data_IF_248977658159
#
_entry.id   IF_248977658159
#
_cell.length_a   1.000
_cell.length_b   1.000
_cell.length_c   1.000
_cell.angle_alpha   90.00
_cell.angle_beta   90.00
_cell.angle_gamma   90.00
#
_symmetry.space_group_name_H-M   'P 1'
#
loop_
_entity.id
_entity.type
_entity.pdbx_description
1 polymer ?
#
# COMPACT_ATOMS: atom_id res chain seq x y z
N UNK A 1 -5.66 -9.39 4.25
CA UNK A 1 -4.01 -9.09 4.01
C UNK A 1 -3.96 -9.19 3.04
N UNK A 2 -3.14 -7.92 2.63
CA UNK A 2 -2.18 -8.22 1.13
C UNK A 2 -0.52 -8.43 1.93
N UNK A 3 0.26 -9.15 0.86
CA UNK A 3 1.32 -9.77 0.59
C UNK A 3 2.28 -9.29 0.16
N UNK A 4 2.76 -7.86 0.12
CA UNK A 4 3.54 -6.97 -0.86
C UNK A 4 3.05 -6.40 -1.61
N UNK A 5 3.76 -5.40 -1.97
CA UNK A 5 3.70 -4.96 -3.27
C UNK A 5 3.27 -4.98 -4.28
N UNK A 6 2.44 -5.04 -5.13
CA UNK A 6 2.03 -5.84 -6.27
C UNK A 6 2.40 -4.83 -7.22
N UNK A 7 3.74 -4.54 -7.63
CA UNK A 7 4.32 -3.62 -8.80
C UNK A 7 4.10 -4.49 -9.90
N UNK A 8 4.07 -4.25 -10.90
CA UNK A 8 4.16 -4.07 -11.97
C UNK A 8 5.35 -5.04 -12.68
N UNK A 9 5.20 -5.90 -13.50
CA UNK A 9 6.41 -6.66 -13.90
C UNK A 9 7.57 -5.54 -14.75
N UNK A 10 9.23 -5.87 -14.50
CA UNK A 10 9.60 -5.06 -15.10
C UNK A 10 10.06 -5.62 -16.28
N UNK A 11 9.43 -4.70 -17.25
CA UNK A 11 9.43 -5.03 -18.75
C UNK A 11 9.72 -3.70 -19.73
N UNK A 12 10.21 -3.76 -20.81
CA UNK A 12 10.39 -2.39 -21.90
C UNK A 12 9.44 -2.00 -21.73
N UNK A 13 8.11 -2.46 -22.20
CA UNK A 13 7.07 -1.52 -21.96
C UNK A 13 6.77 -0.78 -20.58
N UNK A 14 6.85 -1.69 -19.49
CA UNK A 14 6.93 -0.61 -18.39
C UNK A 14 8.08 0.47 -18.14
N UNK A 15 9.28 0.15 -18.38
CA UNK A 15 10.59 1.30 -18.52
C UNK A 15 10.36 2.60 -19.47
N UNK A 16 9.57 2.68 -20.73
CA UNK A 16 9.19 3.26 -22.06
C UNK A 16 7.84 4.07 -21.17
N UNK A 17 6.83 3.73 -20.51
CA UNK A 17 6.24 4.03 -19.53
C UNK A 17 6.64 5.18 -18.04
N UNK A 18 7.80 4.68 -17.55
CA UNK A 18 8.26 5.15 -16.42
C UNK A 18 9.07 6.20 -17.35
N UNK A 19 10.30 6.15 -18.19
CA UNK A 19 10.90 7.63 -18.92
C UNK A 19 9.64 8.60 -19.64
N UNK A 20 8.29 8.29 -19.97
CA UNK A 20 7.40 9.34 -20.28
C UNK A 20 7.48 10.07 -19.04
N UNK A 21 6.52 9.48 -18.13
CA UNK A 21 6.23 10.02 -17.13
C UNK A 21 6.99 11.12 -16.11
N UNK A 22 8.75 10.61 -16.06
CA UNK A 22 9.57 11.02 -15.36
C UNK A 22 9.84 12.17 -16.13
N UNK A 23 9.81 12.25 -17.84
CA UNK A 23 9.97 13.44 -18.26
C UNK A 23 9.13 14.68 -18.59
N UNK A 24 7.61 14.15 -17.88
CA UNK A 24 6.60 14.67 -18.20
C UNK A 24 6.87 15.18 -16.44
N UNK A 25 6.89 14.69 -15.81
CA UNK A 25 6.47 14.91 -14.07
C UNK A 25 7.42 15.08 -13.26
N UNK A 26 9.18 14.90 -13.61
CA UNK A 26 9.99 14.80 -12.53
C UNK A 26 10.03 13.46 -11.97
N UNK A 27 10.49 13.91 -10.62
CA UNK A 27 10.30 12.64 -9.55
C UNK A 27 9.27 11.94 -9.27
N UNK A 28 8.22 12.58 -9.39
CA UNK A 28 6.84 11.97 -9.16
C UNK A 28 6.58 11.20 -10.40
N UNK A 29 7.28 11.52 -11.25
CA UNK A 29 6.97 10.44 -12.74
C UNK A 29 6.66 8.97 -12.35
N UNK A 30 7.71 8.64 -11.56
CA UNK A 30 8.23 7.03 -11.17
C UNK A 30 6.84 6.57 -10.37
N UNK A 31 6.36 7.65 -9.47
CA UNK A 31 5.24 7.40 -8.26
C UNK A 31 3.93 6.85 -8.96
N UNK A 32 4.01 8.25 -9.94
CA UNK A 32 2.74 7.98 -10.92
C UNK A 32 2.35 7.05 -11.80
N UNK A 33 3.54 6.03 -12.07
CA UNK A 33 3.74 5.57 -13.21
C UNK A 33 4.05 4.28 -12.89
N UNK A 34 4.49 3.37 -12.00
CA UNK A 34 4.72 2.48 -11.34
C UNK A 34 4.12 2.14 -9.91
N UNK A 35 4.55 2.98 -8.39
CA UNK A 35 4.16 2.92 -7.49
C UNK A 35 2.61 3.28 -6.92
N UNK A 36 1.81 4.15 -7.68
CA UNK A 36 0.53 4.67 -7.68
C UNK A 36 -0.47 3.13 -7.92
N UNK A 37 -0.38 2.74 -9.51
CA UNK A 37 -1.08 1.82 -9.70
C UNK A 37 -1.00 0.23 -8.93
N UNK A 38 0.02 0.22 -7.97
CA UNK A 38 0.13 -0.83 -7.20
C UNK A 38 -0.39 -0.35 -6.27
N UNK A 39 -0.36 0.51 -5.00
CA UNK A 39 -1.20 0.99 -3.86
C UNK A 39 -2.60 1.00 -4.51
N UNK A 40 -3.21 1.36 -5.66
CA UNK A 40 -4.55 1.51 -5.92
C UNK A 40 -4.89 0.27 -5.48
N UNK A 41 -4.69 -1.12 -6.15
CA UNK A 41 -4.41 -2.88 -6.33
C UNK A 41 -5.05 -3.28 -4.66
N UNK A 42 -3.83 -2.31 -4.12
CA UNK A 42 -3.96 -2.52 -2.38
C UNK A 42 -4.90 -1.93 -1.72
N UNK A 43 -5.06 -0.44 -1.72
CA UNK A 43 -6.02 -0.11 -1.53
C UNK A 43 -7.72 -0.69 -1.97
N UNK A 44 -7.74 -1.30 -3.36
CA UNK A 44 -8.89 -1.94 -3.52
C UNK A 44 -9.17 -3.19 -2.84
N UNK A 45 -7.96 -3.96 -2.54
CA UNK A 45 -8.34 -5.40 -1.96
C UNK A 45 -8.39 -5.36 -0.55
N UNK A 46 -7.93 -3.98 0.44
CA UNK A 46 -8.32 -3.93 1.49
C UNK A 46 -9.67 -3.41 1.84
N UNK A 47 -10.21 -2.05 0.74
CA UNK A 47 -11.64 -1.44 0.74
C UNK A 47 -12.65 -2.63 0.48
N UNK A 48 -12.40 -4.25 0.62
CA UNK A 48 -13.18 -5.21 0.39
C UNK A 48 -13.77 -5.47 2.01
N UNK A 49 -13.04 -5.22 3.13
CA UNK A 49 -13.11 -6.02 4.65
C UNK A 49 -13.97 -4.53 5.55
N UNK A 50 -14.01 -3.16 4.51
CA UNK A 50 -15.27 -2.42 4.92
C UNK A 50 -16.08 -1.90 4.13
N UNK A 51 -16.71 -2.07 3.85
CA UNK A 51 -18.11 -1.96 3.00
C UNK A 51 -19.19 -0.78 3.37
N UNK A 52 -19.17 -0.65 4.63
CA UNK A 52 -20.49 -0.13 5.29
C UNK A 52 -20.22 0.43 6.79
N UNK A 53 -20.32 1.73 7.29
CA UNK A 53 -20.25 2.99 8.51
C UNK A 53 -19.67 1.65 9.80
N UNK A 54 -20.48 1.00 9.66
CA UNK A 54 -20.33 0.04 11.28
C UNK A 54 -19.85 -1.35 10.93
N UNK A 55 -19.02 -1.40 9.61
CA UNK A 55 -18.15 -3.09 9.52
C UNK A 55 -16.82 -2.14 10.45
N UNK A 56 -16.52 -3.25 10.76
CA UNK A 56 -15.12 -3.60 11.60
C UNK A 56 -14.57 -5.31 10.94
N UNK A 57 -13.17 -4.29 10.77
CA UNK A 57 -12.15 -5.18 10.12
C UNK A 57 -10.80 -4.91 10.34
N UNK A 58 -10.11 -5.91 10.53
CA UNK A 58 -8.49 -5.68 11.10
C UNK A 58 -7.87 -5.90 9.44
N UNK A 59 -6.91 -4.69 8.99
CA UNK A 59 -6.43 -4.62 7.77
C UNK A 59 -5.19 -4.68 8.08
N UNK A 60 -4.58 -5.89 6.64
CA UNK A 60 -2.95 -6.41 7.27
C UNK A 60 -2.29 -6.26 5.71
N UNK A 61 -1.38 -5.25 6.55
CA UNK A 61 -0.43 -5.02 5.02
C UNK A 61 1.05 -5.73 5.03
N UNK A 62 1.10 -6.63 4.49
CA UNK A 62 2.77 -7.61 4.88
C UNK A 62 3.67 -7.23 4.10
N UNK A 63 4.39 -6.06 4.22
CA UNK A 63 5.47 -5.77 3.73
C UNK A 63 5.74 -4.53 4.15
N UNK A 64 7.67 -4.48 4.44
CA UNK A 64 7.66 -3.48 5.64
C UNK A 64 8.08 -2.09 4.24
N UNK A 65 8.12 -2.21 2.86
CA UNK A 65 7.57 -0.67 2.26
C UNK A 65 6.20 -0.04 2.50
N UNK A 66 5.37 -0.51 3.25
CA UNK A 66 4.24 0.42 3.62
C UNK A 66 4.69 1.18 4.90
N UNK A 67 5.70 0.92 5.45
CA UNK A 67 6.25 1.92 6.16
C UNK A 67 7.27 2.58 5.70
N UNK A 68 7.48 2.62 4.10
CA UNK A 68 8.82 3.95 3.76
C UNK A 68 7.60 4.87 3.35
N UNK A 69 8.51 6.19 4.35
CA UNK A 69 7.45 7.76 3.65
C UNK A 69 6.69 7.93 2.63
N UNK A 70 8.10 7.39 1.38
CA UNK A 70 7.22 7.87 0.07
C UNK A 70 6.52 6.89 -0.28
N UNK A 71 5.50 5.90 0.66
CA UNK A 71 4.63 5.01 0.20
C UNK A 71 3.63 5.59 1.28
N UNK A 72 3.62 5.36 2.71
CA UNK A 72 2.44 5.46 3.90
C UNK A 72 2.27 6.88 3.93
N UNK A 73 3.29 8.28 3.16
CA UNK A 73 2.03 9.00 3.10
C UNK A 73 1.44 9.43 1.64
N UNK A 74 1.36 8.46 1.15
CA UNK A 74 0.29 7.87 -0.47
C UNK A 74 -1.01 7.07 0.61
N UNK A 75 -0.69 6.85 1.53
CA UNK A 75 -2.43 6.41 1.49
C UNK A 75 -2.93 7.08 2.11
N UNK A 76 -4.84 6.67 2.03
CA UNK A 76 -5.11 7.72 2.74
C UNK A 76 -5.26 7.98 4.25
N UNK A 77 -4.94 9.51 4.75
CA UNK A 77 -4.55 10.02 5.84
C UNK A 77 -4.96 8.83 6.97
N UNK A 78 -6.23 8.71 7.48
CA UNK A 78 -6.97 7.73 8.11
C UNK A 78 -5.94 6.96 7.91
N UNK A 79 -5.71 5.73 7.37
CA UNK A 79 -4.94 5.04 7.52
C UNK A 79 -3.04 4.88 8.11
N UNK A 80 -2.54 6.16 7.59
CA UNK A 80 -1.36 6.59 7.89
C UNK A 80 -1.52 6.90 9.30
N UNK A 81 -2.45 7.28 10.52
CA UNK A 81 -2.99 7.38 11.55
C UNK A 81 -3.16 6.75 12.31
N UNK A 82 -3.74 5.10 11.82
CA UNK A 82 -3.70 3.73 12.65
C UNK A 82 -2.98 2.68 12.55
N UNK A 83 -2.10 2.84 11.25
CA UNK A 83 -1.22 1.86 10.97
C UNK A 83 -0.06 1.82 12.23
N UNK A 84 0.22 0.85 12.60
CA UNK A 84 0.94 -0.09 13.79
C UNK A 84 1.64 -0.72 12.77
N UNK A 85 3.28 -0.72 13.10
CA UNK A 85 3.79 -1.74 13.07
C UNK A 85 3.99 -3.04 13.83
N UNK A 86 3.71 -4.23 13.24
CA UNK A 86 4.05 -5.12 14.62
C UNK A 86 4.89 -6.68 13.64
N UNK A 87 5.82 -6.75 14.82
CA UNK A 87 6.61 -7.95 14.07
C UNK A 87 5.78 -9.78 14.35
N UNK A 88 5.93 -10.38 13.51
CA UNK A 88 5.28 -11.93 13.38
C UNK A 88 5.10 -12.60 14.93
N UNK A 89 6.02 -12.22 16.13
CA UNK A 89 5.64 -12.40 17.26
C UNK A 89 5.21 -11.86 18.20
N UNK A 90 4.95 -10.23 17.91
CA UNK A 90 3.78 -9.81 18.57
C UNK A 90 2.44 -9.69 18.42
N UNK A 91 2.26 -10.42 16.61
CA UNK A 91 0.65 -10.31 16.15
C UNK A 91 -0.36 -11.06 16.44
N UNK A 92 0.04 -11.93 17.00
CA UNK A 92 -1.03 -12.80 17.71
C UNK A 92 -1.35 -12.02 18.65
N UNK A 93 -0.56 -11.99 19.63
CA UNK A 93 -0.97 -10.93 20.98
C UNK A 93 -1.60 -9.61 20.59
N UNK A 94 -1.54 -9.25 19.88
CA UNK A 94 -2.32 -7.80 19.07
C UNK A 94 -3.62 -8.10 18.67
N UNK A 95 -3.67 -9.28 18.05
CA UNK A 95 -5.18 -9.28 17.57
C UNK A 95 -5.84 -10.52 18.53
N UNK A 96 -5.70 -10.91 19.80
CA UNK A 96 -6.06 -11.38 21.14
C UNK A 96 -6.66 -10.08 21.35
N UNK A 97 -6.38 -9.07 21.63
CA UNK A 97 -6.30 -7.93 22.17
C UNK A 97 -7.85 -7.03 21.34
N UNK A 98 -7.69 -7.51 20.15
CA UNK A 98 -9.04 -7.02 19.14
C UNK A 98 -10.39 -7.35 19.19
N UNK A 99 -10.26 -8.59 20.11
CA UNK A 99 -11.49 -9.57 19.93
C UNK A 99 -11.58 -9.46 21.78
#
# INVERSE_FOLDING_TARGET
MVIGLPLAPWNQVRQMIMQYYARQYGEEGKFIAYTLPALNKVLQALGRVLRTPEDRGVLIMGDDRFLDPSIKERLPDWMQEEIQEVDIRSFPTLLKRWN
#
